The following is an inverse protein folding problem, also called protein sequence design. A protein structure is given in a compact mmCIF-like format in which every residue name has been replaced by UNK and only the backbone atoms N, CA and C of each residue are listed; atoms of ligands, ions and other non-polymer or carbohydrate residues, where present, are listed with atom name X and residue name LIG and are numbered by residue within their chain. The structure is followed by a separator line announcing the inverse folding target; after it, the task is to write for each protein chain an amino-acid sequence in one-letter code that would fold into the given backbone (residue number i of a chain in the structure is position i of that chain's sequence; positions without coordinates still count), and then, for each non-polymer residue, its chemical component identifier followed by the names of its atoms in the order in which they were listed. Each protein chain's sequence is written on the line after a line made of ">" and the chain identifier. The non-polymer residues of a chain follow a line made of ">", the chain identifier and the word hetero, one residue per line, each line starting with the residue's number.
data_IF_762854087778
#
_entry.id   IF_762854087778
#
_cell.length_a   1.000
_cell.length_b   1.000
_cell.length_c   1.000
_cell.angle_alpha   90.00
_cell.angle_beta   90.00
_cell.angle_gamma   90.00
#
_symmetry.space_group_name_H-M   'P 1'
#
loop_
_entity.id
_entity.type
_entity.pdbx_description
1 polymer ?
#
# COMPACT_ATOMS: atom_id res chain seq x y z
N UNK A 1 -65.17 -25.66 1.91
CA UNK A 1 -64.13 -25.37 1.27
C UNK A 1 -64.10 -23.69 1.32
N UNK A 2 -62.47 -23.36 1.97
CA UNK A 2 -61.54 -22.49 1.89
C UNK A 2 -60.33 -22.62 3.05
N UNK A 3 -59.43 -23.10 2.01
CA UNK A 3 -58.26 -23.06 3.46
C UNK A 3 -57.33 -21.89 3.52
N UNK A 4 -56.80 -21.32 4.31
CA UNK A 4 -55.93 -20.42 4.45
C UNK A 4 -54.48 -20.90 4.68
N UNK A 5 -53.96 -20.09 3.65
CA UNK A 5 -52.40 -20.68 3.30
C UNK A 5 -51.81 -19.65 4.28
N UNK A 6 -51.09 -20.61 4.65
CA UNK A 6 -49.53 -19.37 5.73
C UNK A 6 -48.17 -19.11 4.55
N UNK A 7 -48.23 -17.92 4.09
CA UNK A 7 -46.58 -17.62 3.66
C UNK A 7 -45.43 -17.50 4.22
N UNK A 8 -44.66 -18.24 3.65
CA UNK A 8 -43.36 -18.75 4.41
C UNK A 8 -42.62 -17.30 3.68
N UNK A 9 -41.41 -16.75 4.86
CA UNK A 9 -40.65 -15.85 3.85
C UNK A 9 -39.64 -16.28 3.41
N UNK A 10 -39.18 -16.10 2.52
CA UNK A 10 -38.01 -16.11 1.62
C UNK A 10 -37.06 -15.66 1.89
N UNK A 11 -36.00 -16.14 2.90
CA UNK A 11 -34.71 -15.22 3.16
C UNK A 11 -33.78 -15.20 1.78
N UNK A 12 -33.94 -13.86 1.10
CA UNK A 12 -32.74 -13.78 0.16
C UNK A 12 -31.29 -13.89 0.68
N UNK A 13 -30.74 -14.66 0.89
CA UNK A 13 -29.32 -14.17 1.19
C UNK A 13 -28.32 -13.36 0.05
N UNK A 14 -28.17 -12.33 0.38
CA UNK A 14 -27.54 -11.78 -0.76
C UNK A 14 -25.71 -11.61 -0.84
N UNK A 15 -25.38 -12.68 -1.53
CA UNK A 15 -24.21 -12.57 -2.53
C UNK A 15 -23.29 -11.38 -1.94
N UNK A 16 -22.53 -10.85 -1.50
CA UNK A 16 -21.69 -9.66 -1.09
C UNK A 16 -20.38 -10.72 -2.28
N UNK A 17 -20.61 -10.39 -3.51
CA UNK A 17 -19.60 -10.51 -4.55
C UNK A 17 -18.22 -9.27 -3.88
N UNK A 18 -17.15 -9.84 -3.64
CA UNK A 18 -16.40 -9.04 -2.88
C UNK A 18 -15.49 -8.88 -4.46
N UNK A 19 -15.58 -7.95 -4.70
CA UNK A 19 -15.18 -7.21 -6.00
C UNK A 19 -13.34 -7.02 -5.83
N UNK A 20 -12.42 -7.89 -6.16
CA UNK A 20 -10.86 -8.25 -6.08
C UNK A 20 -10.53 -6.88 -5.55
N UNK A 21 -9.43 -6.67 -4.68
CA UNK A 21 -9.38 -5.24 -4.52
C UNK A 21 -7.67 -5.61 -4.81
N UNK A 22 -7.15 -4.10 -5.57
CA UNK A 22 -6.19 -3.82 -6.07
C UNK A 22 -5.34 -2.31 -5.80
N UNK A 23 -4.61 -2.13 -5.10
CA UNK A 23 -3.79 -1.08 -5.16
C UNK A 23 -2.84 -0.68 -6.13
N UNK A 24 -2.40 0.61 -6.76
CA UNK A 24 -1.47 1.19 -7.54
C UNK A 24 -1.84 0.05 -9.20
N UNK A 25 -2.43 -0.52 -9.37
CA UNK A 25 -3.19 -1.24 -10.49
C UNK A 25 -4.24 -0.82 -11.10
N UNK A 26 -3.95 -0.80 -12.66
CA UNK A 26 -5.18 -0.81 -13.61
C UNK A 26 -6.03 -2.21 -13.08
N UNK A 27 -7.21 -1.73 -13.15
CA UNK A 27 -8.13 -2.78 -12.77
C UNK A 27 -8.73 -3.88 -14.12
N UNK A 28 -8.29 -5.24 -14.00
CA UNK A 28 -7.87 -5.86 -15.07
C UNK A 28 -9.47 -6.86 -14.71
N UNK A 29 -10.34 -7.00 -16.27
CA UNK A 29 -11.26 -7.70 -15.46
C UNK A 29 -11.09 -9.01 -15.99
N UNK A 30 -9.92 -9.30 -16.67
CA UNK A 30 -9.80 -10.59 -16.91
C UNK A 30 -8.92 -11.46 -16.21
N UNK A 31 -8.72 -12.60 -15.15
CA UNK A 31 -8.25 -13.50 -14.62
C UNK A 31 -6.60 -13.70 -15.33
N UNK A 32 -5.48 -14.00 -14.36
CA UNK A 32 -4.42 -14.06 -14.65
C UNK A 32 -4.06 -15.34 -15.31
N UNK A 33 -3.09 -15.21 -16.50
CA UNK A 33 -2.80 -16.90 -17.20
C UNK A 33 -1.98 -17.62 -16.32
N UNK A 34 -1.71 -18.49 -16.82
CA UNK A 34 -1.37 -19.96 -15.85
C UNK A 34 0.72 -19.45 -16.12
N UNK A 35 1.02 -18.47 -16.93
CA UNK A 35 2.37 -18.58 -17.07
C UNK A 35 2.70 -17.35 -16.20
N UNK A 36 1.68 -16.18 -16.22
CA UNK A 36 1.85 -14.81 -15.37
C UNK A 36 1.92 -15.66 -13.62
N UNK A 37 1.15 -16.22 -13.53
CA UNK A 37 0.79 -17.23 -11.73
C UNK A 37 2.07 -17.72 -11.73
N UNK A 38 2.49 -18.52 -12.54
CA UNK A 38 4.00 -19.35 -12.56
C UNK A 38 4.73 -18.47 -12.15
N UNK A 39 4.82 -17.44 -12.74
CA UNK A 39 6.21 -16.24 -12.68
C UNK A 39 5.85 -15.70 -11.64
N UNK A 40 4.80 -14.88 -11.01
CA UNK A 40 3.83 -14.37 -9.44
C UNK A 40 4.87 -15.68 -8.77
N UNK A 41 4.29 -16.85 -8.58
CA UNK A 41 4.82 -17.57 -6.99
C UNK A 41 6.52 -18.05 -7.65
N UNK A 42 7.18 -18.20 -8.80
CA UNK A 42 8.47 -17.92 -8.82
C UNK A 42 9.06 -16.81 -7.62
N UNK A 43 8.87 -16.08 -8.34
CA UNK A 43 8.99 -14.31 -7.29
C UNK A 43 8.99 -14.76 -5.89
N UNK A 44 7.49 -15.12 -5.79
CA UNK A 44 6.80 -14.64 -4.30
C UNK A 44 7.78 -16.05 -3.51
N UNK A 45 8.28 -17.17 -4.11
CA UNK A 45 8.91 -18.19 -3.13
C UNK A 45 10.36 -17.66 -3.02
N UNK A 46 11.28 -17.44 -4.30
CA UNK A 46 12.72 -16.69 -3.84
C UNK A 46 12.59 -15.37 -2.86
N UNK A 47 10.93 -14.56 -3.05
CA UNK A 47 11.35 -13.65 -1.58
C UNK A 47 10.69 -14.12 -0.30
N UNK A 48 9.98 -14.83 0.04
CA UNK A 48 9.92 -15.65 0.89
C UNK A 48 11.00 -16.31 1.49
N UNK A 49 12.12 -17.00 0.65
CA UNK A 49 13.15 -17.60 1.07
C UNK A 49 14.08 -16.57 1.56
N UNK A 50 14.44 -15.31 0.62
CA UNK A 50 14.79 -14.28 1.11
C UNK A 50 14.38 -13.68 2.77
N UNK A 51 13.63 -13.74 2.73
CA UNK A 51 12.86 -12.82 4.08
C UNK A 51 13.34 -14.42 5.19
N UNK A 52 13.23 -15.45 5.13
CA UNK A 52 13.33 -16.69 6.15
C UNK A 52 15.17 -16.56 6.36
N UNK A 53 15.70 -16.35 5.42
CA UNK A 53 17.10 -16.52 5.43
C UNK A 53 17.82 -14.98 5.92
N UNK A 54 17.12 -13.83 5.89
CA UNK A 54 17.62 -12.76 6.28
C UNK A 54 17.55 -12.52 8.18
N UNK A 55 16.62 -13.82 8.80
CA UNK A 55 16.48 -13.81 10.49
C UNK A 55 15.93 -12.55 11.07
N UNK A 56 15.07 -10.99 10.13
CA UNK A 56 14.29 -10.41 9.87
C UNK A 56 12.94 -10.84 10.78
N UNK A 57 12.32 -9.89 11.75
CA UNK A 57 11.09 -10.16 12.50
C UNK A 57 10.22 -9.30 11.03
N UNK A 58 10.20 -8.12 10.72
CA UNK A 58 9.81 -7.14 10.45
C UNK A 58 10.74 -6.83 9.10
N UNK A 59 9.86 -6.59 7.43
CA UNK A 59 10.09 -6.13 6.65
C UNK A 59 9.70 -5.42 5.90
N UNK A 60 10.06 -4.26 4.98
CA UNK A 60 9.10 -3.55 3.76
C UNK A 60 9.59 -4.55 2.67
N UNK A 61 8.19 -5.11 1.60
CA UNK A 61 8.38 -5.78 0.56
C UNK A 61 7.42 -4.90 -0.76
N UNK A 62 8.45 -4.29 -1.62
CA UNK A 62 7.93 -3.12 -2.95
C UNK A 62 7.47 -4.42 -4.33
N UNK A 63 6.58 -4.18 -5.03
CA UNK A 63 6.27 -5.18 -6.12
C UNK A 63 6.33 -3.73 -7.32
N UNK A 64 6.79 -4.28 -8.62
CA UNK A 64 6.48 -3.65 -9.60
C UNK A 64 5.16 -3.64 -10.67
N UNK A 65 4.13 -3.35 -9.75
CA UNK A 65 2.64 -3.60 -10.51
C UNK A 65 2.29 -2.86 -11.65
N UNK A 66 2.88 -1.84 -11.79
CA UNK A 66 2.89 -0.49 -12.86
C UNK A 66 3.70 -0.03 -13.33
N UNK A 67 3.98 0.36 -15.03
CA UNK A 67 4.87 1.45 -15.24
C UNK A 67 4.86 2.44 -14.99
N UNK A 68 5.66 2.89 -14.13
CA UNK A 68 5.78 4.07 -13.93
C UNK A 68 6.95 4.81 -14.46
N UNK A 69 7.95 4.19 -15.19
CA UNK A 69 8.88 4.99 -15.59
C UNK A 69 8.91 6.32 -16.23
N UNK A 70 8.20 6.67 -16.68
CA UNK A 70 7.47 8.52 -17.36
C UNK A 70 7.65 8.83 -15.79
N UNK A 71 7.32 8.69 -14.66
CA UNK A 71 7.41 9.64 -13.49
C UNK A 71 8.63 8.85 -12.73
N UNK A 72 9.55 8.50 -13.34
CA UNK A 72 10.89 8.57 -12.54
C UNK A 72 10.97 7.23 -11.59
N UNK A 73 10.04 5.86 -11.60
CA UNK A 73 9.07 5.59 -10.44
C UNK A 73 9.51 3.81 -10.63
N UNK A 74 9.88 3.27 -9.92
CA UNK A 74 10.36 1.72 -10.67
C UNK A 74 9.05 0.56 -9.38
N UNK A 75 8.89 1.25 -8.64
CA UNK A 75 7.94 0.27 -7.25
C UNK A 75 6.70 0.71 -7.36
N UNK A 76 5.36 -0.03 -7.71
CA UNK A 76 4.36 1.03 -8.01
C UNK A 76 3.50 0.77 -6.27
N UNK A 77 4.22 -0.29 -4.89
CA UNK A 77 3.27 -1.06 -4.05
C UNK A 77 4.29 -1.44 -3.00
N UNK A 78 3.79 -0.70 -1.79
CA UNK A 78 4.70 -1.70 -0.46
C UNK A 78 3.70 -2.20 0.47
N UNK A 79 4.09 -2.96 1.07
CA UNK A 79 3.78 -3.35 2.28
C UNK A 79 4.64 -3.84 3.08
N UNK A 80 4.00 -4.14 4.55
CA UNK A 80 4.56 -4.16 5.69
C UNK A 80 4.52 -5.64 6.29
N UNK A 81 5.79 -6.08 6.02
CA UNK A 81 5.53 -7.91 6.55
C UNK A 81 6.09 -8.16 7.64
N UNK A 82 5.74 -9.38 8.37
CA UNK A 82 5.97 -9.54 9.41
C UNK A 82 6.11 -10.55 9.39
N UNK A 83 7.19 -11.47 10.16
CA UNK A 83 7.41 -12.89 10.04
C UNK A 83 6.62 -13.87 10.68
N UNK A 84 6.40 -13.06 12.25
CA UNK A 84 5.13 -13.92 12.82
C UNK A 84 3.84 -12.64 13.23
N UNK A 85 2.98 -13.25 12.59
CA UNK A 85 1.47 -12.59 12.34
C UNK A 85 0.31 -13.62 12.32
N UNK A 86 -0.67 -13.39 13.20
CA UNK A 86 -1.67 -14.24 13.63
C UNK A 86 -2.22 -14.70 11.98
N UNK A 87 -2.11 -14.43 10.80
CA UNK A 87 -3.13 -15.02 10.01
C UNK A 87 -1.94 -15.73 9.53
N UNK A 88 0.06 -15.86 9.29
CA UNK A 88 0.57 -16.89 9.21
C UNK A 88 1.89 -16.12 8.90
N UNK A 89 2.84 -17.02 8.74
CA UNK A 89 4.30 -16.80 8.68
C UNK A 89 4.65 -15.68 7.88
N UNK A 90 5.55 -14.65 8.11
CA UNK A 90 5.87 -13.51 6.01
C UNK A 90 4.20 -13.02 6.25
N UNK A 91 3.21 -12.46 6.92
CA UNK A 91 2.17 -12.14 6.05
C UNK A 91 2.81 -10.66 5.84
N UNK A 92 2.39 -10.34 4.79
CA UNK A 92 2.56 -8.60 4.06
C UNK A 92 0.80 -8.28 4.18
N UNK A 93 1.00 -6.92 5.42
CA UNK A 93 0.38 -5.96 5.77
C UNK A 93 -0.04 -4.57 4.81
N UNK A 94 -0.74 -4.40 3.96
CA UNK A 94 -0.90 -3.62 3.10
C UNK A 94 -2.72 -2.59 2.90
N UNK A 95 -2.52 -1.43 2.39
CA UNK A 95 -3.83 -1.20 2.45
C UNK A 95 -3.85 -1.09 0.64
N UNK A 96 -5.14 -1.67 0.29
CA UNK A 96 -5.14 -1.80 -1.22
C UNK A 96 -6.89 -1.11 -0.90
N UNK A 97 -7.01 -0.64 -2.52
CA UNK A 97 -8.50 -0.01 -2.71
C UNK A 97 -9.50 -1.55 -3.60
N UNK A 98 -10.48 -1.14 -3.49
CA UNK A 98 -11.23 -1.84 -3.93
C UNK A 98 -11.84 -1.74 -5.36
N UNK A 99 -11.48 -2.69 -6.65
CA UNK A 99 -11.41 -2.22 -8.13
C UNK A 99 -12.31 -1.61 -8.41
N UNK A 100 -12.03 -0.23 -8.98
CA UNK A 100 -13.16 0.49 -10.08
C UNK A 100 -13.53 1.80 -8.41
N UNK A 101 -13.23 1.82 -7.38
CA UNK A 101 -13.52 2.37 -6.35
C UNK A 101 -13.04 3.48 -5.84
N UNK A 102 -13.15 4.41 -5.07
CA UNK A 102 -12.27 5.43 -4.29
C UNK A 102 -12.30 4.97 -2.63
N UNK A 103 -12.39 3.34 -2.42
CA UNK A 103 -12.78 2.59 -0.79
C UNK A 103 -11.24 1.81 -1.11
N UNK A 104 -10.46 2.14 0.55
CA UNK A 104 -9.02 1.00 0.72
C UNK A 104 -9.87 0.31 1.92
N UNK A 105 -9.44 -0.34 1.85
CA UNK A 105 -9.43 -1.19 2.88
C UNK A 105 -7.84 -1.96 3.94
N UNK A 106 -7.56 -2.32 4.62
CA UNK A 106 -6.36 -2.93 4.83
C UNK A 106 -6.43 -5.02 4.82
N UNK A 107 -5.52 -5.01 4.33
CA UNK A 107 -5.54 -7.03 4.07
C UNK A 107 -4.25 -7.10 4.43
N UNK A 108 -4.41 -8.59 4.70
CA UNK A 108 -3.57 -9.33 5.74
C UNK A 108 -3.10 -10.34 4.40
N UNK A 109 -1.96 -10.63 3.79
CA UNK A 109 -1.78 -11.47 3.09
C UNK A 109 -0.62 -12.54 3.01
N UNK A 110 -0.52 -13.41 2.31
CA UNK A 110 0.66 -13.98 2.32
C UNK A 110 1.46 -13.37 0.96
N UNK A 111 2.66 -13.59 1.36
CA UNK A 111 3.94 -13.45 0.11
C UNK A 111 3.26 -13.70 -1.36
N UNK A 112 2.93 -15.21 -1.31
CA UNK A 112 2.54 -15.24 -2.68
C UNK A 112 0.69 -14.62 -3.15
N UNK A 113 0.00 -14.41 -2.35
CA UNK A 113 -1.28 -13.25 -2.79
C UNK A 113 -0.76 -11.84 -3.21
N UNK A 114 0.21 -11.28 -2.26
CA UNK A 114 1.01 -10.24 -2.78
C UNK A 114 1.94 -10.05 -4.18
N UNK A 115 2.48 -11.02 -5.07
CA UNK A 115 2.60 -11.52 -5.91
C UNK A 115 1.42 -11.59 -7.24
N UNK A 116 0.69 -12.16 -6.43
CA UNK A 116 -0.16 -13.09 -7.70
C UNK A 116 -0.99 -11.74 -7.59
N UNK A 117 -0.68 -10.98 -9.10
CA UNK A 117 -1.28 -9.81 -9.39
C UNK A 117 -0.70 -9.41 -10.71
N UNK A 118 -1.30 -8.53 -11.36
CA UNK A 118 -1.12 -8.30 -12.91
C UNK A 118 0.53 -7.28 -12.72
N UNK A 119 1.60 -8.07 -12.55
CA UNK A 119 3.15 -7.43 -12.44
C UNK A 119 3.47 -7.17 -13.89
N UNK A 120 3.54 -6.06 -13.73
CA UNK A 120 4.42 -5.21 -14.98
C UNK A 120 6.27 -5.81 -15.00
N UNK A 121 6.64 -5.98 -13.73
CA UNK A 121 7.89 -6.46 -13.65
C UNK A 121 8.38 -7.60 -12.39
N UNK A 122 8.68 -8.87 -12.81
CA UNK A 122 8.53 -9.75 -11.77
C UNK A 122 10.14 -9.75 -10.93
N UNK A 123 10.18 -8.89 -10.21
CA UNK A 123 10.80 -8.38 -9.65
C UNK A 123 11.01 -7.54 -8.11
N UNK A 124 11.45 -7.72 -7.17
CA UNK A 124 10.92 -6.91 -5.82
C UNK A 124 12.02 -6.46 -4.81
N UNK A 125 11.18 -5.16 -4.25
CA UNK A 125 13.16 -5.05 -3.39
C UNK A 125 12.25 -5.15 -1.74
N UNK A 126 13.01 -5.80 -0.93
CA UNK A 126 12.78 -5.74 0.33
C UNK A 126 13.89 -5.26 1.04
N UNK A 127 13.52 -4.24 1.92
CA UNK A 127 14.07 -3.59 3.15
C UNK A 127 14.06 -4.25 4.16
N UNK A 128 15.06 -4.49 4.37
CA UNK A 128 14.84 -5.17 6.13
C UNK A 128 15.72 -3.43 7.20
N UNK A 129 14.54 -3.15 7.93
CA UNK A 129 15.66 -2.73 8.66
C UNK A 129 16.16 -2.60 9.93
N UNK A 130 16.91 -1.79 10.66
CA UNK A 130 17.67 -2.38 11.90
C UNK A 130 16.73 -2.72 12.90
N UNK A 131 17.48 -3.84 14.02
CA UNK A 131 16.60 -4.45 14.97
C UNK A 131 15.72 -3.56 15.49
N UNK A 132 16.11 -2.15 16.27
CA UNK A 132 15.86 -1.50 17.13
C UNK A 132 14.33 -0.84 16.56
N UNK A 133 14.11 -0.60 14.89
CA UNK A 133 12.83 -0.30 13.82
C UNK A 133 12.16 -1.32 13.92
N UNK A 134 12.92 -2.47 13.72
CA UNK A 134 11.90 -3.55 13.13
C UNK A 134 10.98 -4.10 14.25
N UNK A 135 11.79 -3.74 15.77
CA UNK A 135 11.47 -4.08 17.01
C UNK A 135 10.05 -3.32 17.36
N UNK A 136 10.32 -1.98 16.93
CA UNK A 136 9.60 -0.71 17.22
C UNK A 136 7.94 -0.77 16.06
N UNK A 137 8.53 -1.13 15.21
CA UNK A 137 7.10 -1.66 13.84
C UNK A 137 6.41 -2.91 13.87
N UNK A 138 7.22 -3.67 15.10
CA UNK A 138 6.50 -4.58 15.31
C UNK A 138 5.37 -4.68 16.67
N UNK A 139 5.71 -3.82 17.07
CA UNK A 139 4.96 -3.49 18.57
C UNK A 139 3.62 -2.68 17.76
N UNK A 140 4.50 -1.35 16.79
CA UNK A 140 2.77 -0.70 16.33
C UNK A 140 2.25 -1.58 15.28
N UNK A 141 2.81 -2.58 15.00
CA UNK A 141 1.78 -3.37 14.06
C UNK A 141 1.25 -4.56 14.90
N UNK A 142 1.39 -4.53 15.92
CA UNK A 142 0.72 -5.63 16.90
C UNK A 142 -0.77 -5.28 17.88
N UNK A 143 -0.38 -3.59 18.03
CA UNK A 143 -1.17 -2.55 18.27
C UNK A 143 -2.60 -1.80 17.37
N UNK A 144 -3.19 -0.84 17.91
CA UNK A 144 -3.93 -0.08 16.84
C UNK A 144 -4.29 0.47 16.10
N UNK A 145 -2.64 1.38 15.77
CA UNK A 145 -2.25 2.10 14.96
C UNK A 145 -2.35 1.53 12.97
N UNK A 146 -2.27 0.79 12.72
CA UNK A 146 -2.65 -0.13 11.40
C UNK A 146 -4.25 0.45 11.07
N UNK A 147 -5.03 0.21 12.24
CA UNK A 147 -6.25 0.83 11.77
C UNK A 147 -6.81 1.98 11.96
N UNK A 148 -5.88 2.87 13.38
CA UNK A 148 -6.33 3.82 13.67
C UNK A 148 -5.68 4.81 12.62
N UNK A 149 -5.11 4.60 12.19
CA UNK A 149 -4.24 5.53 10.63
C UNK A 149 -4.69 4.98 9.26
N UNK A 150 -5.65 4.28 9.25
CA UNK A 150 -6.05 4.02 8.09
C UNK A 150 -7.06 5.33 8.02
N UNK A 151 -6.91 5.84 6.50
CA UNK A 151 -8.39 6.63 5.68
C UNK A 151 -9.26 5.95 4.73
N UNK A 152 -10.32 5.28 4.61
CA UNK A 152 -10.94 4.59 3.48
C UNK A 152 -11.15 5.68 2.15
N UNK A 153 -10.95 6.88 2.62
CA UNK A 153 -11.18 7.53 1.11
C UNK A 153 -9.78 7.44 0.58
N UNK A 154 -9.68 6.69 -0.25
CA UNK A 154 -8.52 6.12 -1.18
C UNK A 154 -8.67 7.32 -2.61
N UNK A 155 -6.93 7.32 -2.09
CA UNK A 155 -6.51 8.30 -3.73
C UNK A 155 -5.51 8.12 -4.31
N UNK A 156 -5.29 7.54 -5.41
CA UNK A 156 -3.43 7.37 -5.72
C UNK A 156 -2.22 8.82 -5.77
N UNK A 157 -2.98 9.41 -5.93
CA UNK A 157 -2.33 11.33 -5.93
C UNK A 157 -2.82 12.00 -4.66
N UNK A 158 -2.81 10.75 -3.72
CA UNK A 158 -3.06 11.72 -2.31
C UNK A 158 -2.07 12.69 -1.92
N UNK A 159 -2.31 14.14 -1.56
CA UNK A 159 -1.18 14.72 -1.20
C UNK A 159 -0.16 14.30 0.46
N UNK A 160 0.52 13.93 -0.05
CA UNK A 160 1.99 13.47 0.99
C UNK A 160 1.44 14.25 2.53
N UNK A 161 0.56 15.39 2.74
CA UNK A 161 1.00 16.29 4.30
C UNK A 161 -0.70 16.50 4.28
N UNK A 162 -1.73 15.93 3.51
CA UNK A 162 -3.31 16.05 3.47
C UNK A 162 -3.22 14.57 4.29
N UNK A 163 -4.63 14.95 5.59
CA UNK A 163 -5.08 13.91 5.73
C UNK A 163 -6.64 13.36 5.49
N UNK A 164 -6.86 14.19 4.03
CA UNK A 164 -8.06 14.15 3.57
C UNK A 164 -8.24 12.80 2.84
N UNK A 165 -7.25 12.11 2.08
CA UNK A 165 -7.46 10.91 0.96
C UNK A 165 -5.67 10.00 1.89
N UNK A 166 -5.93 9.43 1.53
CA UNK A 166 -4.81 8.22 1.76
C UNK A 166 -4.43 7.69 0.52
N UNK A 167 -3.14 7.10 -0.11
CA UNK A 167 -2.52 5.96 -1.03
C UNK A 167 -1.74 5.18 -0.12
N UNK A 168 -1.96 3.90 -0.89
CA UNK A 168 -1.45 2.28 -0.29
C UNK A 168 0.28 3.17 0.68
N UNK A 169 1.19 3.88 -0.21
CA UNK A 169 2.54 3.84 -0.05
C UNK A 169 2.19 4.87 1.57
N UNK A 170 1.60 5.79 1.14
CA UNK A 170 1.36 6.94 2.25
C UNK A 170 0.75 6.29 3.83
N UNK A 171 -0.26 5.26 4.09
CA UNK A 171 -0.37 4.74 5.56
C UNK A 171 1.04 3.43 5.68
N UNK A 172 1.69 2.53 4.92
CA UNK A 172 3.41 1.97 5.63
C UNK A 172 3.97 3.58 5.86
N UNK A 173 4.45 4.80 4.93
CA UNK A 173 4.95 5.95 5.39
C UNK A 173 4.58 6.74 7.24
N UNK A 174 2.94 6.72 7.20
CA UNK A 174 2.88 7.30 8.68
C UNK A 174 3.25 6.15 9.26
N UNK A 175 2.67 4.66 9.74
CA UNK A 175 3.09 3.82 10.25
C UNK A 175 4.90 3.66 10.82
N UNK A 176 5.61 3.79 9.74
CA UNK A 176 6.96 4.04 9.92
C UNK A 176 7.19 5.52 10.71
N UNK A 177 6.43 6.31 10.26
CA UNK A 177 6.62 7.67 11.25
C UNK A 177 6.46 6.97 12.74
N UNK A 178 5.50 6.59 13.12
CA UNK A 178 4.83 5.64 14.40
C UNK A 178 5.99 4.92 15.29
N UNK A 179 6.59 4.25 14.14
CA UNK A 179 7.90 2.99 14.79
C UNK A 179 8.82 3.85 14.95
N UNK A 180 9.15 5.41 14.44
CA UNK A 180 10.51 5.84 14.27
C UNK A 180 11.04 7.46 15.42
N UNK A 181 9.31 7.57 15.89
CA UNK A 181 9.30 8.50 17.19
C UNK A 181 9.39 7.94 18.37
N UNK A 182 9.24 8.61 19.63
CA UNK A 182 9.35 7.97 20.38
C UNK A 182 8.39 7.60 20.90
N UNK A 183 7.79 6.21 22.09
CA UNK A 183 6.35 5.34 21.87
C UNK A 183 5.53 6.32 22.40
N UNK A 184 4.26 6.64 21.61
CA UNK A 184 3.23 7.64 21.90
C UNK A 184 3.21 8.86 21.86
N UNK A 185 4.39 8.94 20.74
CA UNK A 185 4.76 10.52 20.41
C UNK A 185 3.91 10.66 19.31
N UNK A 186 3.01 9.97 18.30
CA UNK A 186 2.79 9.91 16.67
C UNK A 186 1.63 8.71 17.32
N UNK A 187 0.85 8.85 17.51
CA UNK A 187 -0.65 8.04 17.65
C UNK A 187 -1.22 8.59 15.89
N UNK A 188 -1.67 9.73 15.71
CA UNK A 188 -2.39 9.98 14.46
C UNK A 188 -1.76 9.98 13.21
N UNK A 189 -2.18 10.36 12.23
CA UNK A 189 -2.52 10.85 10.83
C UNK A 189 -1.69 12.40 10.68
N UNK A 190 -2.04 12.70 11.35
CA UNK A 190 -1.59 14.65 11.09
C UNK A 190 -0.52 14.51 12.28
N UNK A 191 0.00 13.28 13.33
CA UNK A 191 1.07 13.78 13.86
C UNK A 191 2.44 12.92 13.35
N UNK A 192 1.68 12.07 12.29
CA UNK A 192 2.89 11.30 11.59
C UNK A 192 3.05 12.15 10.82
N UNK A 193 2.28 12.67 9.88
CA UNK A 193 2.82 13.93 8.61
C UNK A 193 3.81 15.26 9.64
N UNK A 194 3.53 15.70 10.44
CA UNK A 194 3.98 16.51 11.18
C UNK A 194 5.51 16.23 11.66
N UNK A 195 5.83 14.71 12.10
CA UNK A 195 6.75 14.17 12.38
C UNK A 195 8.05 14.27 11.31
N UNK A 196 7.21 13.59 10.07
CA UNK A 196 7.96 13.72 8.82
C UNK A 196 8.57 14.86 8.28
N UNK A 197 7.49 15.77 8.72
CA UNK A 197 8.28 17.37 8.06
C UNK A 197 9.65 17.94 8.82
N UNK A 198 9.72 17.16 9.92
CA UNK A 198 10.94 17.63 11.13
C UNK A 198 12.16 16.41 10.71
N UNK A 199 11.72 15.34 10.09
CA UNK A 199 12.73 14.37 9.38
C UNK A 199 12.92 15.23 7.74
N UNK A 200 12.78 15.92 7.60
CA UNK A 200 12.53 16.45 5.66
C UNK A 200 12.45 15.33 5.14
N UNK A 201 11.13 14.11 5.20
CA UNK A 201 10.74 13.67 4.21
C UNK A 201 10.38 14.04 2.80
N UNK A 202 11.15 13.75 1.82
CA UNK A 202 11.17 14.32 0.77
C UNK A 202 10.50 13.62 -0.71
N UNK A 203 8.36 14.38 -0.27
CA UNK A 203 7.84 13.71 -1.45
C UNK A 203 8.43 13.47 -2.79
N UNK A 204 7.77 12.66 -3.50
CA UNK A 204 8.14 12.10 -4.79
C UNK A 204 6.95 13.54 -4.98
N UNK A 205 7.65 13.96 -6.42
CA UNK A 205 7.02 15.35 -7.32
C UNK A 205 6.69 14.63 -8.49
N UNK A 206 4.95 14.18 -9.17
CA UNK A 206 5.00 14.32 -10.18
C UNK A 206 4.38 14.91 -11.40
N UNK A 207 4.80 14.95 -12.44
CA UNK A 207 4.37 16.43 -13.17
C UNK A 207 2.99 15.51 -13.80
N UNK A 208 1.42 15.83 -13.83
CA UNK A 208 0.47 15.70 -14.95
C UNK A 208 -0.01 16.92 -15.49
N UNK A 209 0.25 17.05 -16.55
CA UNK A 209 -0.23 18.39 -16.97
C UNK A 209 -1.52 18.58 -17.35
N UNK A 210 -2.03 19.56 -16.95
CA UNK A 210 -3.86 19.99 -16.99
C UNK A 210 -4.90 19.24 -17.79
N UNK A 211 -4.49 18.87 -18.93
CA UNK A 211 -5.12 18.69 -19.86
C UNK A 211 -5.30 17.34 -18.80
N UNK A 212 -4.09 16.04 -18.83
CA UNK A 212 -4.50 14.90 -18.27
C UNK A 212 -5.04 15.11 -16.72
N UNK A 213 -5.07 15.72 -16.01
CA UNK A 213 -5.52 16.04 -15.08
C UNK A 213 -6.98 16.34 -15.15
N UNK A 214 -7.47 16.60 -15.85
CA UNK A 214 -9.01 16.74 -16.33
C UNK A 214 -9.34 15.71 -16.72
N UNK A 215 -8.81 14.61 -17.85
CA UNK A 215 -9.09 13.64 -18.08
C UNK A 215 -9.10 12.50 -16.95
N UNK A 216 -8.34 12.68 -16.31
CA UNK A 216 -8.44 11.83 -14.84
C UNK A 216 -9.03 11.69 -13.87
N UNK A 217 -9.66 13.15 -13.72
CA UNK A 217 -10.87 13.50 -12.48
C UNK A 217 -11.77 12.86 -13.29
N UNK A 218 -12.37 12.98 -14.34
CA UNK A 218 -13.35 12.04 -15.46
C UNK A 218 -13.29 10.69 -15.25
N UNK A 219 -11.82 9.83 -15.84
CA UNK A 219 -12.16 8.83 -16.15
C UNK A 219 -11.31 7.62 -14.81
N UNK A 220 -11.06 7.66 -13.48
CA UNK A 220 -10.68 7.09 -12.50
C UNK A 220 -11.05 8.15 -11.05
N UNK A 221 -11.52 6.86 -10.15
CA UNK A 221 -13.26 7.03 -9.79
C UNK A 221 -11.91 7.71 -8.28
N UNK A 222 -10.62 6.87 -8.31
CA UNK A 222 -9.26 7.06 -7.62
C UNK A 222 -8.57 8.45 -7.35
N UNK A 223 -8.75 9.04 -8.22
CA UNK A 223 -7.93 10.21 -8.38
C UNK A 223 -8.72 11.47 -7.92
N UNK A 224 -7.86 12.33 -6.99
CA UNK A 224 -8.22 13.99 -7.17
C UNK A 224 -7.08 14.15 -6.60
N UNK A 225 -7.24 15.79 -6.57
CA UNK A 225 -6.29 16.46 -6.88
C UNK A 225 -6.68 18.07 -5.87
N UNK A 226 -8.04 17.60 -5.13
CA UNK A 226 -8.47 19.18 -4.46
C UNK A 226 -7.73 18.71 -2.75
N UNK A 227 -6.73 18.11 -2.30
CA UNK A 227 -6.35 18.19 -1.25
C UNK A 227 -4.87 18.42 -1.22
N UNK A 228 -3.97 18.96 -3.05
CA UNK A 228 -2.72 19.48 -3.39
C UNK A 228 -3.00 20.81 -2.69
N UNK A 229 -1.30 22.00 -2.42
CA UNK A 229 -1.72 22.97 -2.67
C UNK A 229 -1.66 23.89 -3.45
N UNK A 230 -2.80 24.94 -3.67
CA UNK A 230 -3.27 25.33 -4.49
C UNK A 230 -2.35 25.73 -5.73
N UNK A 231 -1.08 26.37 -5.32
CA UNK A 231 -0.20 26.81 -6.62
C UNK A 231 1.02 25.83 -7.45
N UNK A 232 1.09 24.37 -6.30
CA UNK A 232 1.69 23.23 -6.59
C UNK A 232 0.78 22.60 -7.84
N UNK A 233 -0.74 22.32 -7.81
CA UNK A 233 -1.40 22.03 -8.48
C UNK A 233 -1.52 22.75 -9.61
N UNK A 234 -1.41 23.64 -9.73
CA UNK A 234 -1.95 24.70 -10.86
C UNK A 234 -0.59 24.78 -11.41
N UNK A 235 0.77 24.67 -11.40
CA UNK A 235 1.40 24.03 -11.79
C UNK A 235 2.17 22.40 -12.34
N UNK A 236 1.46 21.92 -12.07
CA UNK A 236 0.69 20.80 -12.19
C UNK A 236 1.94 20.01 -11.34
N UNK A 237 2.48 20.19 -10.12
CA UNK A 237 3.23 19.39 -9.46
C UNK A 237 2.50 19.05 -8.39
N UNK A 238 2.52 17.40 -8.54
CA UNK A 238 1.46 16.53 -7.91
C UNK A 238 2.45 15.72 -7.21
N UNK A 239 2.81 16.40 -5.53
CA UNK A 239 3.76 16.02 -4.26
C UNK A 239 2.71 14.66 -3.40
N UNK A 240 3.24 13.18 -3.97
CA UNK A 240 2.24 12.15 -3.35
C UNK A 240 3.73 11.47 -2.79
N UNK A 241 3.36 10.31 -1.59
CA UNK A 241 3.88 9.45 -1.60
C UNK A 241 4.19 8.00 -2.45
N UNK A 242 5.22 8.09 -2.80
CA UNK A 242 5.33 6.41 -3.79
C UNK A 242 6.60 5.77 -3.13
N UNK A 243 6.65 4.11 -3.54
CA UNK A 243 7.35 3.15 -2.79
C UNK A 243 8.72 3.91 -2.75
N UNK A 244 9.33 4.36 -3.97
CA UNK A 244 11.15 4.42 -4.60
C UNK A 244 11.28 5.41 -3.34
N UNK A 245 10.54 6.78 -2.60
CA UNK A 245 11.07 7.51 -2.06
C UNK A 245 10.87 7.16 -0.33
N UNK A 246 10.07 6.35 -0.26
CA UNK A 246 9.52 5.84 1.30
C UNK A 246 10.95 4.99 1.28
N UNK A 247 11.11 4.22 0.33
CA UNK A 247 12.99 3.37 0.77
C UNK A 247 13.59 4.23 1.14
N UNK A 248 14.21 5.03 -0.01
CA UNK A 248 15.19 5.85 0.17
C UNK A 248 15.08 6.54 1.61
N UNK A 249 13.64 7.09 2.18
CA UNK A 249 13.66 7.54 3.46
C UNK A 249 14.00 6.42 4.46
N UNK A 250 13.39 5.42 4.29
CA UNK A 250 13.94 4.62 5.07
C UNK A 250 15.28 3.97 5.97
N UNK A 251 16.49 3.77 4.41
CA UNK A 251 17.44 3.82 4.93
C UNK A 251 18.46 5.01 5.11
N UNK A 252 17.71 6.45 4.70
CA UNK A 252 18.39 7.44 5.38
C UNK A 252 18.57 7.74 7.10
N UNK A 253 17.19 7.30 7.31
CA UNK A 253 16.42 7.47 8.64
C UNK A 253 17.36 6.45 9.71
N UNK A 254 17.68 4.89 9.32
CA UNK A 254 17.89 4.09 9.82
C UNK A 254 19.10 3.39 9.52
N UNK A 255 20.62 3.77 9.20
CA UNK A 255 22.17 3.04 8.60
C UNK A 255 22.26 1.72 9.23
N UNK A 256 21.49 1.04 9.87
CA UNK A 256 21.10 -0.54 10.03
C UNK A 256 20.53 -0.80 9.02
N UNK A 257 19.71 -0.08 8.27
CA UNK A 257 18.65 -0.88 7.17
C UNK A 257 19.54 -1.24 5.91
N UNK A 258 18.90 -2.57 5.71
CA UNK A 258 20.03 -3.52 4.68
C UNK A 258 18.91 -3.55 3.63
N UNK A 259 18.93 -3.76 1.82
CA UNK A 259 18.50 -3.98 0.84
C UNK A 259 18.67 -4.99 0.41
N UNK A 260 17.85 -6.23 0.00
CA UNK A 260 17.59 -7.29 -0.94
C UNK A 260 16.89 -7.24 -2.08
N UNK A 261 17.49 -7.23 -3.33
CA UNK A 261 16.69 -7.30 -4.60
C UNK A 261 16.35 -8.59 -4.80
N UNK A 262 15.10 -9.09 -5.25
CA UNK A 262 15.03 -10.62 -5.94
C UNK A 262 14.29 -9.90 -7.23
N UNK A 263 14.46 -11.16 -8.03
CA UNK A 263 14.16 -10.86 -9.52
C UNK A 263 14.03 -12.48 -10.13
N UNK A 264 13.16 -12.72 -10.71
CA UNK A 264 12.85 -13.65 -11.83
C UNK A 264 14.10 -14.36 -12.44
#
# INVERSE_FOLDING_TARGET
>A
MSAARPGLPLLLAALLCTAPAHAGQACRAEPLSAPEVVKSMDLAKKTYEALDASGAAVALVARAGQDLSKYGQHYSHLGIVLRDHPAGRWTVVHELNACGTAYSDLYNEGIGNFFLTDLYRYETRILLPGPALQARLAGVMAGRAPRRMHEPRYNMLSYVYSTRYQNSNQWVLELLASAGAAPGQVETRAEAQAWLRTRHYDPATVEIPAAVRLGARMFRTNVAFDDHPFDRRMAGHIDTVNADALLRFVQALDPQARVLSVAQ
#
